data_IF_222159277953
#
_entry.id   IF_222159277953
#
_cell.length_a   1.000
_cell.length_b   1.000
_cell.length_c   1.000
_cell.angle_alpha   90.00
_cell.angle_beta   90.00
_cell.angle_gamma   90.00
#
_symmetry.space_group_name_H-M   'P 1'
#
loop_
_entity.id
_entity.type
_entity.pdbx_description
1 polymer ?
#
# COMPACT_ATOMS: atom_id res chain seq x y z
N UNK A 1 25.41 28.22 7.16
CA UNK A 1 25.82 27.25 6.02
C UNK A 1 25.72 25.81 6.57
N UNK A 2 26.92 25.47 6.87
CA UNK A 2 27.28 23.80 7.11
C UNK A 2 26.19 23.24 8.27
N UNK A 3 25.45 23.82 8.95
CA UNK A 3 24.84 23.38 10.14
C UNK A 3 23.22 22.94 10.02
N UNK A 4 22.63 23.72 8.80
CA UNK A 4 21.68 23.38 7.99
C UNK A 4 21.51 22.48 6.96
N UNK A 5 23.19 22.03 6.54
CA UNK A 5 23.59 21.07 5.61
C UNK A 5 23.55 19.67 6.54
N UNK A 6 23.74 19.93 7.69
CA UNK A 6 24.06 18.54 8.50
C UNK A 6 22.61 18.48 8.89
N UNK A 7 21.75 19.22 8.96
CA UNK A 7 20.17 19.01 9.19
C UNK A 7 19.42 18.31 8.26
N UNK A 8 19.71 18.62 6.95
CA UNK A 8 18.83 17.79 5.40
C UNK A 8 19.98 16.63 5.62
N UNK A 9 21.61 16.43 5.65
CA UNK A 9 21.99 14.61 6.14
C UNK A 9 21.14 13.84 6.53
N UNK A 10 21.03 14.55 7.68
CA UNK A 10 20.22 13.57 8.91
C UNK A 10 18.67 13.46 8.50
N UNK A 11 18.21 13.92 7.78
CA UNK A 11 16.86 14.27 7.37
C UNK A 11 16.93 13.02 6.01
N UNK A 12 18.03 12.91 5.39
CA UNK A 12 17.89 12.08 4.23
C UNK A 12 18.71 10.35 4.58
N UNK A 13 19.30 10.72 6.03
CA UNK A 13 19.39 9.38 6.45
C UNK A 13 17.70 8.75 6.95
N UNK A 14 17.00 9.28 7.08
CA UNK A 14 16.50 8.98 7.92
C UNK A 14 15.03 8.54 6.31
N UNK A 15 14.91 8.97 5.63
CA UNK A 15 14.76 8.73 4.56
C UNK A 15 15.11 7.26 4.25
N UNK A 16 16.10 7.40 4.07
CA UNK A 16 16.88 6.30 3.57
C UNK A 16 16.11 5.00 4.57
N UNK A 17 16.08 4.49 5.93
CA UNK A 17 15.67 4.01 6.92
C UNK A 17 14.07 3.96 6.25
N UNK A 18 13.51 4.73 6.15
CA UNK A 18 11.83 5.09 5.06
C UNK A 18 11.69 4.41 4.16
N UNK A 19 12.78 4.37 3.47
CA UNK A 19 12.84 3.41 1.89
C UNK A 19 13.54 1.51 2.41
N UNK A 20 14.15 1.76 3.09
CA UNK A 20 14.19 0.37 3.83
C UNK A 20 12.90 -0.52 4.10
N UNK A 21 12.04 -0.03 4.89
CA UNK A 21 10.53 -0.12 5.72
C UNK A 21 10.02 -0.37 4.04
N UNK A 22 10.19 0.58 3.23
CA UNK A 22 8.82 0.32 1.78
C UNK A 22 9.37 -0.60 1.18
N UNK A 23 10.47 -1.16 0.60
CA UNK A 23 10.96 -1.97 0.24
C UNK A 23 10.56 -3.30 0.47
N UNK A 24 10.45 -3.46 2.00
CA UNK A 24 9.94 -4.49 3.48
C UNK A 24 8.46 -4.82 3.01
N UNK A 25 7.38 -3.86 2.97
CA UNK A 25 6.49 -3.68 2.30
C UNK A 25 5.65 -3.54 1.13
N UNK A 26 6.70 -3.08 0.38
CA UNK A 26 6.70 -3.83 -0.82
C UNK A 26 6.48 -5.19 -1.40
N UNK A 27 7.36 -6.43 -1.07
CA UNK A 27 7.51 -7.21 -1.03
C UNK A 27 6.19 -8.04 -0.40
N UNK A 28 5.90 -7.58 1.05
CA UNK A 28 4.88 -7.99 2.10
C UNK A 28 3.36 -7.55 1.12
N UNK A 29 3.12 -6.59 0.24
CA UNK A 29 2.01 -6.27 -0.20
C UNK A 29 2.12 -7.34 -1.71
N UNK A 30 3.19 -7.55 -2.62
CA UNK A 30 3.36 -8.15 -3.82
C UNK A 30 2.55 -9.69 -2.63
N UNK A 31 3.12 -9.95 -2.17
CA UNK A 31 2.94 -11.59 -1.52
C UNK A 31 1.13 -11.80 -1.14
N UNK A 32 1.23 -10.78 -0.30
CA UNK A 32 -0.29 -10.77 -0.55
C UNK A 32 -1.69 -10.71 -1.38
N UNK A 33 -0.97 -9.78 -2.35
CA UNK A 33 -2.12 -9.17 -3.66
C UNK A 33 -2.01 -10.77 -4.43
N UNK A 34 -0.61 -11.34 -4.28
CA UNK A 34 -0.57 -12.81 -5.03
C UNK A 34 -1.66 -13.81 -5.04
N UNK A 35 -1.22 -13.73 -3.30
CA UNK A 35 -2.39 -14.85 -2.50
C UNK A 35 -3.49 -14.75 -2.92
N UNK A 36 -4.09 -12.90 -2.45
CA UNK A 36 -5.80 -13.02 -2.91
C UNK A 36 -6.05 -13.11 -4.00
N UNK A 37 -5.32 -12.80 -5.35
CA UNK A 37 -5.60 -13.05 -7.03
C UNK A 37 -5.65 -14.75 -6.66
N UNK A 38 -4.92 -15.30 -6.29
CA UNK A 38 -4.97 -16.60 -6.36
C UNK A 38 -6.15 -17.55 -5.66
N UNK A 39 -6.83 -16.80 -4.26
CA UNK A 39 -7.85 -17.32 -3.92
C UNK A 39 -9.03 -16.79 -4.93
N UNK A 40 -9.37 -15.40 -5.18
CA UNK A 40 -10.26 -15.38 -5.94
C UNK A 40 -10.20 -15.92 -7.15
N UNK A 41 -9.63 -16.49 -8.14
CA UNK A 41 -9.11 -17.22 -8.85
C UNK A 41 -9.80 -18.55 -8.49
N UNK A 42 -9.91 -19.24 -7.55
CA UNK A 42 -9.76 -20.64 -6.93
C UNK A 42 -11.62 -20.71 -7.14
N UNK A 43 -11.98 -18.88 -5.80
CA UNK A 43 -13.45 -19.54 -5.56
C UNK A 43 -14.42 -19.83 -7.19
N UNK A 44 -13.65 -19.18 -8.31
CA UNK A 44 -14.42 -19.95 -9.46
C UNK A 44 -14.40 -21.26 -9.54
N UNK A 45 -13.27 -21.75 -9.52
CA UNK A 45 -13.22 -23.47 -9.91
C UNK A 45 -14.37 -24.03 -8.58
N UNK A 46 -14.47 -23.42 -7.37
CA UNK A 46 -14.84 -23.95 -6.17
C UNK A 46 -16.39 -23.91 -6.15
N UNK A 47 -17.15 -22.75 -6.74
CA UNK A 47 -18.78 -22.47 -6.76
C UNK A 47 -19.69 -23.34 -7.77
N UNK A 48 -18.64 -23.93 -9.06
CA UNK A 48 -18.74 -25.20 -9.71
C UNK A 48 -18.65 -26.57 -9.47
N UNK A 49 -20.21 -26.75 -8.50
CA UNK A 49 -19.99 -28.08 -8.63
C UNK A 49 -19.54 -29.65 -9.01
N UNK A 50 -19.19 -29.28 -10.79
CA UNK A 50 -18.96 -30.69 -11.23
C UNK A 50 -17.63 -30.39 -10.71
N UNK A 51 -16.77 -30.06 -10.79
CA UNK A 51 -15.47 -29.83 -10.07
C UNK A 51 -14.96 -30.80 -8.45
N UNK A 52 -16.59 -31.19 -7.93
CA UNK A 52 -15.92 -32.01 -7.04
C UNK A 52 -16.07 -33.61 -6.84
N UNK A 53 -16.12 -34.09 -8.18
CA UNK A 53 -15.54 -35.65 -8.42
C UNK A 53 -16.64 -36.53 -7.38
N UNK A 54 -15.56 -36.78 -6.61
CA UNK A 54 -15.71 -37.89 -5.67
C UNK A 54 -16.62 -37.28 -4.46
N UNK A 55 -16.34 -36.15 -4.04
CA UNK A 55 -16.08 -35.79 -3.13
C UNK A 55 -17.86 -35.22 -2.86
N UNK A 56 -19.00 -35.01 -4.16
CA UNK A 56 -20.02 -34.98 -4.12
C UNK A 56 -20.85 -35.80 -3.03
N UNK A 57 -20.60 -37.14 -2.64
CA UNK A 57 -21.60 -37.81 -1.95
C UNK A 57 -21.03 -36.74 -0.51
N UNK A 58 -20.01 -36.15 -0.09
CA UNK A 58 -20.06 -35.83 1.36
C UNK A 58 -20.98 -34.42 1.19
N UNK A 59 -21.96 -34.59 2.51
CA UNK A 59 -22.39 -33.69 2.76
C UNK A 59 -21.94 -32.47 3.34
N UNK A 60 -22.52 -30.84 3.02
CA UNK A 60 -21.90 -29.57 2.84
C UNK A 60 -20.18 -29.41 2.56
N UNK A 61 -19.97 -30.12 2.06
CA UNK A 61 -18.32 -30.43 1.66
C UNK A 61 -18.21 -28.85 0.65
N UNK A 62 -18.98 -28.60 -0.14
CA UNK A 62 -18.84 -27.23 -1.10
C UNK A 62 -18.82 -26.13 -0.39
N UNK A 63 -20.02 -26.01 0.72
CA UNK A 63 -20.20 -25.01 1.92
C UNK A 63 -18.86 -24.72 2.43
N UNK A 64 -18.07 -25.74 3.18
CA UNK A 64 -17.21 -26.04 4.23
C UNK A 64 -16.05 -25.44 3.30
N UNK A 65 -15.43 -25.66 2.25
CA UNK A 65 -14.30 -25.50 1.21
C UNK A 65 -14.59 -23.63 0.86
N UNK A 66 -16.26 -23.51 0.44
CA UNK A 66 -16.02 -22.07 0.18
C UNK A 66 -15.93 -20.69 1.82
N UNK A 67 -16.16 -21.52 2.98
CA UNK A 67 -16.30 -20.68 3.79
C UNK A 67 -14.63 -20.47 4.03
N UNK A 68 -14.23 -21.16 4.04
CA UNK A 68 -12.63 -21.80 4.61
C UNK A 68 -11.93 -20.83 3.54
N UNK A 69 -11.84 -21.03 2.31
CA UNK A 69 -11.63 -19.71 1.11
C UNK A 69 -11.98 -18.86 1.10
N UNK A 70 -13.15 -18.34 1.45
CA UNK A 70 -13.67 -16.67 2.30
C UNK A 70 -12.89 -16.46 3.35
N UNK A 71 -13.03 -17.11 4.02
CA UNK A 71 -12.13 -16.61 6.09
C UNK A 71 -10.96 -16.36 4.77
N UNK A 72 -9.81 -17.11 4.85
CA UNK A 72 -8.70 -16.70 3.61
C UNK A 72 -8.43 -15.30 3.60
N UNK A 73 -9.39 -15.10 2.20
CA UNK A 73 -9.62 -14.13 1.23
C UNK A 73 -9.50 -12.85 2.45
N UNK A 74 -10.79 -12.49 3.45
CA UNK A 74 -10.82 -12.27 4.30
C UNK A 74 -9.75 -11.21 5.12
N UNK A 75 -9.31 -12.35 5.45
CA UNK A 75 -7.73 -12.20 6.69
C UNK A 75 -6.68 -11.58 5.81
N UNK A 76 -6.50 -12.26 4.33
CA UNK A 76 -5.15 -11.69 3.34
C UNK A 76 -5.71 -10.18 3.07
N UNK A 77 -7.11 -9.86 2.69
CA UNK A 77 -7.37 -8.70 2.36
C UNK A 77 -7.30 -7.67 3.76
N UNK A 78 -7.49 -8.14 4.79
CA UNK A 78 -7.24 -7.22 6.06
C UNK A 78 -5.87 -7.14 6.55
N UNK A 79 -4.51 -7.84 6.02
CA UNK A 79 -3.20 -7.74 6.54
C UNK A 79 -3.22 -6.75 4.76
N UNK A 80 -3.21 -6.68 3.85
CA UNK A 80 -2.83 -5.93 2.63
C UNK A 80 -4.00 -4.35 3.08
N UNK A 81 -4.71 -4.58 3.71
CA UNK A 81 -5.20 -2.82 3.99
C UNK A 81 -4.11 -2.44 5.23
N UNK A 82 -3.88 -3.50 5.80
CA UNK A 82 -3.02 -2.79 7.49
C UNK A 82 -1.58 -2.53 7.17
N UNK A 83 -0.78 -3.11 5.18
CA UNK A 83 0.30 -2.70 5.09
C UNK A 83 0.09 -1.82 3.71
N UNK A 84 -0.95 -0.93 3.68
CA UNK A 84 -1.12 0.18 2.80
C UNK A 84 -1.73 0.91 4.02
N UNK A 85 -1.64 0.73 5.04
CA UNK A 85 -1.46 2.00 6.00
C UNK A 85 -0.08 2.26 6.49
N UNK A 86 0.77 1.46 6.74
CA UNK A 86 1.52 1.19 7.07
C UNK A 86 2.96 2.29 5.74
N UNK A 87 2.29 1.95 4.66
CA UNK A 87 2.71 2.98 3.66
C UNK A 87 2.24 3.92 3.74
N UNK A 88 1.13 4.36 3.91
CA UNK A 88 0.73 5.77 4.07
C UNK A 88 1.41 6.58 5.37
N UNK A 89 1.87 5.87 5.93
CA UNK A 89 2.71 6.28 7.40
C UNK A 89 4.21 7.07 6.66
N UNK A 90 4.45 6.17 5.64
CA UNK A 90 5.73 6.78 5.31
C UNK A 90 5.50 7.77 4.36
N UNK A 91 4.49 7.51 3.70
CA UNK A 91 4.27 9.20 2.58
C UNK A 91 3.80 10.39 3.49
N UNK A 92 3.59 10.47 4.49
CA UNK A 92 3.34 11.40 5.68
C UNK A 92 4.51 11.72 6.43
N UNK A 93 5.29 10.56 6.89
CA UNK A 93 6.90 11.07 7.37
C UNK A 93 7.79 11.85 5.87
N UNK A 94 7.23 11.82 4.99
CA UNK A 94 8.31 12.38 3.81
C UNK A 94 7.40 13.74 3.59
N UNK A 95 6.40 13.82 3.22
CA UNK A 95 5.24 15.18 3.63
C UNK A 95 6.06 16.32 4.51
N UNK A 96 6.18 15.58 5.90
CA UNK A 96 6.64 16.38 6.91
C UNK A 96 7.65 16.29 6.86
N UNK A 97 8.85 15.69 6.22
CA UNK A 97 10.24 16.50 6.52
C UNK A 97 10.55 17.42 5.32
N UNK A 98 9.44 17.67 4.03
CA UNK A 98 9.80 18.41 3.17
C UNK A 98 8.92 19.83 3.54
N UNK A 99 7.57 19.50 4.16
CA UNK A 99 7.27 20.80 5.01
C UNK A 99 8.35 21.34 5.84
N UNK A 100 9.02 20.78 7.13
CA UNK A 100 9.93 20.84 7.53
C UNK A 100 11.43 21.91 7.72
N UNK A 101 11.93 21.13 6.38
CA UNK A 101 12.89 21.58 5.44
C UNK A 101 12.55 22.92 4.32
N UNK A 102 11.36 23.21 4.12
CA UNK A 102 10.81 24.58 3.67
C UNK A 102 10.77 25.66 4.54
N UNK A 103 10.46 25.37 5.93
CA UNK A 103 10.55 25.87 6.86
C UNK A 103 11.76 26.42 7.54
N UNK A 104 12.58 25.11 7.21
CA UNK A 104 14.15 25.72 8.06
C UNK A 104 14.78 26.90 7.17
N UNK A 105 14.12 26.73 5.45
CA UNK A 105 14.86 27.44 4.93
C UNK A 105 14.28 29.04 5.10
N UNK A 106 12.65 28.76 4.87
CA UNK A 106 12.34 30.43 4.76
C UNK A 106 11.28 30.96 6.22
N UNK A 107 11.25 30.39 7.57
CA UNK A 107 10.35 30.69 8.69
C UNK A 107 11.11 31.55 9.74
N UNK A 108 12.80 32.15 9.45
CA UNK A 108 13.50 32.75 10.80
C UNK A 108 13.25 34.55 9.76
N UNK A 109 13.87 35.11 10.97
CA UNK A 109 14.01 36.48 10.56
C UNK A 109 15.70 36.81 9.79
N UNK A 110 16.33 35.78 9.60
CA UNK A 110 17.49 35.77 8.69
C UNK A 110 16.97 34.59 7.62
N UNK A 111 16.52 35.23 6.42
CA UNK A 111 16.24 33.92 5.56
C UNK A 111 16.83 34.13 4.78
N UNK A 112 18.28 33.25 4.28
CA UNK A 112 19.08 33.02 3.29
C UNK A 112 18.88 33.44 1.98
N UNK A 113 19.75 34.87 1.72
CA UNK A 113 19.95 34.93 0.40
C UNK A 113 19.58 33.76 -0.70
N UNK A 114 18.96 34.63 -2.14
CA UNK A 114 19.26 33.45 -3.31
C UNK A 114 20.61 32.98 -3.35
N UNK A 115 21.77 33.41 -3.06
CA UNK A 115 23.08 33.56 -3.06
C UNK A 115 23.66 32.42 -2.36
N UNK A 116 23.04 32.24 -1.15
CA UNK A 116 23.59 31.23 0.01
C UNK A 116 22.69 30.32 -0.19
N UNK A 117 21.43 30.14 -0.96
CA UNK A 117 21.00 29.18 -0.90
C UNK A 117 21.62 28.08 -2.09
N UNK A 118 21.94 28.95 -3.12
CA UNK A 118 22.43 28.49 -4.46
C UNK A 118 23.93 28.04 -4.37
N UNK A 119 24.71 28.07 -2.91
CA UNK A 119 25.90 28.49 -3.05
C UNK A 119 26.52 27.13 -2.67
N UNK A 120 27.31 26.27 -3.72
CA UNK A 120 28.07 25.37 -3.33
C UNK A 120 29.77 25.15 -2.87
N UNK A 121 29.28 24.45 -2.06
CA UNK A 121 30.92 24.67 -1.24
C UNK A 121 31.60 23.27 -1.45
N UNK A 122 32.69 23.43 -2.67
CA UNK A 122 33.02 22.32 -3.16
C UNK A 122 32.33 21.05 -4.28
N UNK A 123 32.30 19.98 -3.54
CA UNK A 123 31.22 18.61 -4.34
C UNK A 123 30.44 18.75 -4.01
N UNK A 124 29.66 19.81 -2.41
CA UNK A 124 28.93 19.46 -1.61
C UNK A 124 27.44 19.95 -2.79
N UNK A 125 26.10 19.20 -2.12
CA UNK A 125 25.05 19.87 -2.63
C UNK A 125 24.61 21.83 -2.38
N UNK A 126 24.13 21.74 -3.09
CA UNK A 126 23.93 23.32 -2.28
C UNK A 126 22.33 22.95 -1.67
N UNK A 127 22.18 24.01 -0.80
CA UNK A 127 20.35 23.75 0.09
C UNK A 127 19.65 23.47 -0.66
N UNK A 128 19.23 24.39 -1.86
CA UNK A 128 18.42 23.96 -2.85
C UNK A 128 18.13 22.27 -3.59
N UNK A 129 19.36 22.16 -3.97
CA UNK A 129 19.73 20.51 -4.78
C UNK A 129 19.18 19.81 -3.32
N UNK A 130 19.69 19.50 -2.06
CA UNK A 130 18.86 19.08 -0.96
C UNK A 130 17.34 19.18 -0.45
N UNK A 131 16.67 20.28 -1.07
CA UNK A 131 15.38 20.52 -1.05
C UNK A 131 14.57 19.89 -1.80
N UNK A 132 15.34 20.01 -3.36
CA UNK A 132 14.67 19.97 -4.59
C UNK A 132 14.97 18.10 -4.19
N UNK A 133 15.97 17.55 -3.55
CA UNK A 133 15.75 16.11 -3.58
C UNK A 133 15.17 15.13 -2.74
N UNK A 134 14.50 15.86 -1.78
CA UNK A 134 13.87 15.76 -0.90
C UNK A 134 11.95 15.53 -1.54
N UNK A 135 11.98 16.97 -2.26
CA UNK A 135 10.66 17.07 -3.10
C UNK A 135 10.22 16.08 -3.57
N UNK A 136 11.43 15.46 -4.84
CA UNK A 136 11.27 14.36 -5.44
C UNK A 136 11.05 13.42 -5.46
N UNK A 137 11.76 12.92 -3.74
CA UNK A 137 11.31 11.90 -3.21
C UNK A 137 10.09 11.24 -2.56
N UNK A 138 9.50 12.55 -2.44
CA UNK A 138 8.08 12.33 -1.80
C UNK A 138 7.29 12.36 -2.73
N UNK A 139 7.32 13.00 -4.04
CA UNK A 139 6.39 13.62 -5.15
C UNK A 139 6.24 11.54 -5.65
N UNK A 140 7.31 11.05 -5.64
CA UNK A 140 7.54 10.09 -6.07
C UNK A 140 6.62 8.61 -5.61
N UNK A 141 7.71 8.75 -3.98
CA UNK A 141 6.47 7.99 -3.65
C UNK A 141 5.13 7.98 -3.27
N UNK A 142 4.72 9.01 -3.22
CA UNK A 142 3.14 9.50 -3.29
C UNK A 142 2.49 9.20 -4.13
N UNK A 143 2.87 9.19 -5.55
CA UNK A 143 2.82 8.50 -6.42
C UNK A 143 2.81 7.29 -6.53
N UNK A 144 3.24 6.45 -6.08
CA UNK A 144 3.54 5.21 -6.13
C UNK A 144 2.78 4.68 -5.05
N UNK A 145 2.50 5.49 -4.03
CA UNK A 145 1.10 4.72 -2.79
C UNK A 145 -0.02 5.11 -3.87
N UNK A 146 -0.70 6.16 -4.34
CA UNK A 146 -2.06 6.15 -5.36
C UNK A 146 -1.91 4.90 -6.23
N UNK A 147 -0.81 4.93 -7.03
CA UNK A 147 -1.30 3.88 -8.05
C UNK A 147 -1.62 2.15 -7.39
N UNK A 148 -0.44 2.08 -6.01
CA UNK A 148 -0.66 0.93 -4.63
C UNK A 148 -2.36 1.01 -4.11
N UNK A 149 -2.75 1.92 -4.24
CA UNK A 149 -4.04 2.30 -3.19
C UNK A 149 -4.97 1.62 -4.34
N UNK A 150 -5.24 2.57 -5.91
CA UNK A 150 -5.78 2.23 -6.95
C UNK A 150 -5.95 0.81 -7.24
N UNK A 151 -4.43 0.20 -6.97
CA UNK A 151 -4.56 -1.65 -7.79
C UNK A 151 -5.14 -2.29 -6.49
N UNK A 152 -4.91 -1.87 -5.25
CA UNK A 152 -5.58 -2.72 -4.32
C UNK A 152 -7.24 -2.58 -4.23
N UNK A 153 -7.05 -1.61 -4.08
CA UNK A 153 -8.99 -0.64 -4.54
C UNK A 153 -9.66 -1.56 -5.80
N UNK A 154 -9.15 -1.85 -6.68
CA UNK A 154 -9.72 -2.47 -7.79
C UNK A 154 -9.86 -4.11 -7.53
N UNK A 155 -8.72 -4.49 -6.90
CA UNK A 155 -8.88 -5.99 -6.45
C UNK A 155 -9.60 -6.46 -5.01
N UNK A 156 -9.95 -5.09 -4.39
CA UNK A 156 -11.07 -5.18 -3.31
C UNK A 156 -12.23 -5.16 -3.82
N UNK A 157 -12.71 -4.67 -5.03
CA UNK A 157 -14.07 -4.70 -6.03
C UNK A 157 -13.98 -5.55 -6.59
N UNK A 158 -12.97 -6.21 -7.25
CA UNK A 158 -13.24 -7.78 -7.55
C UNK A 158 -13.25 -8.68 -6.73
N UNK A 159 -12.85 -9.36 -4.82
CA UNK A 159 -13.57 -9.93 -4.48
C UNK A 159 -14.96 -9.51 -3.90
N UNK A 160 -14.81 -8.72 -3.53
CA UNK A 160 -16.63 -8.18 -3.08
C UNK A 160 -17.35 -8.94 -4.10
N UNK A 161 -17.43 -8.78 -5.58
CA UNK A 161 -18.00 -9.34 -6.68
C UNK A 161 -18.06 -10.43 -6.93
N UNK A 162 -16.70 -11.44 -6.19
CA UNK A 162 -16.47 -12.80 -6.59
C UNK A 162 -17.71 -13.24 -5.24
N UNK A 163 -17.97 -12.37 -4.50
CA UNK A 163 -18.62 -12.65 -2.84
C UNK A 163 -20.23 -12.73 -3.40
N UNK A 164 -20.59 -12.44 -4.05
CA UNK A 164 -22.15 -11.66 -4.64
C UNK A 164 -22.46 -13.04 -6.11
N UNK A 165 -21.48 -12.89 -6.76
CA UNK A 165 -22.23 -14.03 -8.06
C UNK A 165 -22.12 -15.29 -7.00
N UNK A 166 -21.24 -16.08 -6.39
CA UNK A 166 -20.93 -17.44 -5.68
C UNK A 166 -22.83 -17.80 -4.97
N UNK A 167 -23.73 -17.02 -4.61
CA UNK A 167 -24.80 -17.13 -4.25
C UNK A 167 -25.96 -17.63 -5.33
N UNK A 168 -25.28 -17.91 -6.61
CA UNK A 168 -26.25 -18.11 -7.21
C UNK A 168 -26.20 -19.60 -8.26
N UNK A 169 -25.48 -20.33 -7.33
CA UNK A 169 -25.27 -21.70 -8.13
C UNK A 169 -25.64 -22.79 -6.76
N UNK A 170 -26.65 -22.02 -5.42
CA UNK A 170 -27.33 -23.17 -4.76
C UNK A 170 -28.35 -22.77 -4.70
N UNK A 171 -29.82 -23.65 -5.23
CA UNK A 171 -31.00 -23.65 -4.95
C UNK A 171 -31.50 -23.29 -3.79
N UNK A 172 -32.83 -22.62 -3.74
CA UNK A 172 -34.22 -22.94 -2.91
C UNK A 172 -33.70 -22.80 -1.43
N UNK A 173 -34.15 -21.85 -0.58
CA UNK A 173 -34.70 -22.44 0.84
C UNK A 173 -35.86 -21.01 0.50
N UNK A 174 -37.02 -21.35 0.44
CA UNK A 174 -38.50 -20.70 0.82
C UNK A 174 -38.39 -19.86 2.36
N UNK A 175 -38.80 -18.69 1.64
CA UNK A 175 -39.34 -17.47 2.33
C UNK A 175 -40.49 -17.60 1.67
N UNK A 176 -41.51 -18.52 2.29
CA UNK A 176 -42.80 -18.83 2.33
C UNK A 176 -43.19 -17.91 3.80
N UNK A 177 -44.17 -16.55 3.46
CA UNK A 177 -45.63 -16.17 4.33
C UNK A 177 -45.30 -16.32 6.25
N UNK A 178 -44.98 -15.87 7.10
CA UNK A 178 -45.92 -15.08 7.53
C UNK A 178 -45.40 -13.32 8.42
#
# INVERSE_FOLDING_TARGET
MEGILKKYQQKFKKVREEMDNWENLQSRLISQFSNASSIIQRLQVIGDKKNYGNLKGVDGIEDAVLQKQMESLENNLLSMKNTMEEFHKIVLSLEKMVRDSKQLLGGGSRQPSTKQLQQRMGIKPSLSDCLDGLVILQEMHKSEYLLKTSVVSALLKIAFKARYMLPYLGNHTILGNS
#
